data_IF_241019229393
#
_entry.id   IF_241019229393
#
_cell.length_a   1.000
_cell.length_b   1.000
_cell.length_c   1.000
_cell.angle_alpha   90.00
_cell.angle_beta   90.00
_cell.angle_gamma   90.00
#
_symmetry.space_group_name_H-M   'P 1'
#
loop_
_entity.id
_entity.type
_entity.pdbx_description
1 polymer ?
#
# COMPACT_ATOMS: atom_id res chain seq x y z
N UNK A 1 -58.15 -31.44 14.07
CA UNK A 1 -58.33 -30.00 14.01
C UNK A 1 -57.62 -29.48 14.96
N UNK A 2 -56.35 -28.49 14.21
CA UNK A 2 -55.52 -28.32 13.57
C UNK A 2 -54.46 -27.95 13.81
N UNK A 3 -52.87 -28.98 13.67
CA UNK A 3 -51.48 -28.91 13.84
C UNK A 3 -50.95 -28.30 12.43
N UNK A 4 -51.79 -27.87 11.90
CA UNK A 4 -50.77 -27.65 10.23
C UNK A 4 -50.20 -26.59 10.18
N UNK A 5 -50.29 -25.94 10.98
CA UNK A 5 -50.18 -24.22 10.71
C UNK A 5 -48.47 -23.81 11.06
N UNK A 6 -48.25 -24.61 11.81
CA UNK A 6 -46.61 -24.35 12.46
C UNK A 6 -45.54 -25.20 11.69
N UNK A 7 -45.35 -25.98 10.67
CA UNK A 7 -45.03 -26.47 9.87
C UNK A 7 -44.49 -25.61 8.41
N UNK A 8 -45.20 -24.86 8.20
CA UNK A 8 -45.09 -23.34 7.09
C UNK A 8 -43.80 -22.50 7.28
N UNK A 9 -44.06 -22.01 8.59
CA UNK A 9 -43.22 -21.08 8.98
C UNK A 9 -41.85 -21.49 8.64
N UNK A 10 -41.75 -22.74 9.51
CA UNK A 10 -40.07 -23.35 9.29
C UNK A 10 -39.74 -23.66 8.08
N UNK A 11 -40.53 -23.75 7.18
CA UNK A 11 -39.56 -24.27 5.81
C UNK A 11 -39.82 -23.26 5.31
N UNK A 12 -40.32 -22.18 5.22
CA UNK A 12 -39.99 -20.77 4.65
C UNK A 12 -38.68 -20.19 5.81
N UNK A 13 -38.49 -20.04 6.62
CA UNK A 13 -37.63 -19.50 7.31
C UNK A 13 -35.89 -20.47 6.83
N UNK A 14 -36.53 -21.68 6.95
CA UNK A 14 -35.14 -22.36 5.76
C UNK A 14 -34.84 -22.25 4.57
N UNK A 15 -36.08 -21.66 3.70
CA UNK A 15 -35.49 -21.21 2.46
C UNK A 15 -34.94 -20.04 2.40
N UNK A 16 -35.67 -18.70 3.43
CA UNK A 16 -34.87 -17.32 3.05
C UNK A 16 -32.99 -17.62 3.96
N UNK A 17 -33.17 -18.13 4.86
CA UNK A 17 -31.59 -19.07 5.75
C UNK A 17 -30.79 -19.17 4.33
N UNK A 18 -31.35 -20.32 3.50
CA UNK A 18 -30.55 -20.98 2.17
C UNK A 18 -30.21 -19.72 1.10
N UNK A 19 -31.36 -18.82 1.01
CA UNK A 19 -31.68 -17.45 0.03
C UNK A 19 -30.50 -16.80 0.85
N UNK A 20 -29.67 -16.15 1.93
CA UNK A 20 -29.31 -15.57 2.45
C UNK A 20 -28.11 -15.63 2.41
N UNK A 21 -27.50 -17.32 2.62
CA UNK A 21 -26.50 -17.75 2.44
C UNK A 21 -25.73 -18.03 1.31
N UNK A 22 -26.35 -18.39 -0.19
CA UNK A 22 -26.63 -18.29 -1.63
C UNK A 22 -25.99 -16.67 -1.78
N UNK A 23 -26.85 -15.79 -1.58
CA UNK A 23 -26.35 -14.09 -1.75
C UNK A 23 -25.24 -13.99 -1.15
N UNK A 24 -24.81 -14.70 0.05
CA UNK A 24 -23.49 -13.95 1.08
C UNK A 24 -22.23 -15.23 -0.18
N UNK A 25 -22.56 -16.24 -0.75
CA UNK A 25 -22.02 -17.08 -1.65
C UNK A 25 -21.76 -16.48 -2.88
N UNK A 26 -22.49 -15.94 -3.09
CA UNK A 26 -22.45 -15.22 -4.76
C UNK A 26 -21.49 -13.75 -4.44
N UNK A 27 -21.81 -12.90 -3.56
CA UNK A 27 -21.61 -11.47 -3.36
C UNK A 27 -19.66 -11.83 -2.87
N UNK A 28 -19.22 -13.25 -2.35
CA UNK A 28 -18.17 -13.32 -2.11
C UNK A 28 -16.87 -13.51 -3.32
N UNK A 29 -17.88 -13.84 -4.58
CA UNK A 29 -17.34 -13.99 -5.85
C UNK A 29 -16.18 -12.86 -6.49
N UNK A 30 -17.43 -11.46 -6.09
CA UNK A 30 -17.50 -10.36 -6.42
C UNK A 30 -15.88 -9.59 -5.83
N UNK A 31 -15.49 -10.07 -5.10
CA UNK A 31 -14.66 -9.36 -3.94
C UNK A 31 -13.02 -9.60 -4.09
N UNK A 32 -12.98 -10.53 -5.07
CA UNK A 32 -11.42 -10.97 -5.49
C UNK A 32 -11.09 -10.33 -6.43
N UNK A 33 -9.99 -9.67 -6.47
CA UNK A 33 -8.79 -8.72 -6.90
C UNK A 33 -8.33 -10.04 -7.11
N UNK A 34 -8.60 -9.97 -9.25
CA UNK A 34 -7.69 -11.35 -10.04
C UNK A 34 -6.53 -11.13 -9.72
N UNK A 35 -5.85 -11.83 -9.26
CA UNK A 35 -4.40 -12.37 -9.53
C UNK A 35 -4.18 -11.85 -11.20
N UNK A 36 -2.91 -10.57 -11.38
CA UNK A 36 -2.42 -10.27 -12.28
C UNK A 36 -2.22 -11.47 -12.96
N UNK A 37 -2.60 -11.84 -14.15
CA UNK A 37 -2.31 -13.27 -14.65
C UNK A 37 0.01 -13.21 -15.18
N UNK A 38 0.12 -13.92 -14.59
CA UNK A 38 1.81 -14.05 -14.14
C UNK A 38 1.72 -14.08 -16.25
N UNK A 39 2.61 -13.37 -16.57
CA UNK A 39 3.29 -13.35 -18.12
C UNK A 39 3.86 -14.75 -18.08
N UNK A 40 3.53 -15.64 -19.36
CA UNK A 40 4.43 -16.44 -20.20
C UNK A 40 6.07 -15.62 -20.10
N UNK A 41 7.32 -16.53 -19.93
CA UNK A 41 8.28 -15.70 -20.41
C UNK A 41 8.63 -14.29 -21.02
N UNK A 42 8.68 -13.54 -20.48
CA UNK A 42 8.80 -11.96 -21.42
C UNK A 42 10.18 -11.94 -20.23
N UNK A 43 11.30 -12.07 -20.61
CA UNK A 43 12.39 -11.59 -19.21
C UNK A 43 12.72 -9.98 -20.40
N UNK A 44 11.99 -9.14 -19.43
CA UNK A 44 12.28 -7.63 -19.64
C UNK A 44 12.87 -7.49 -18.44
N UNK A 45 14.53 -6.14 -19.32
CA UNK A 45 14.64 -6.15 -18.11
C UNK A 45 14.43 -5.19 -16.77
N UNK A 46 12.83 -4.94 -16.46
CA UNK A 46 12.41 -4.62 -15.37
C UNK A 46 12.13 -6.03 -14.04
N UNK A 47 12.34 -7.26 -14.32
CA UNK A 47 12.29 -8.49 -13.92
C UNK A 47 12.55 -8.03 -12.12
N UNK A 48 13.94 -7.33 -12.05
CA UNK A 48 13.95 -7.03 -11.16
C UNK A 48 13.71 -6.10 -10.05
N UNK A 49 12.69 -5.31 -10.63
CA UNK A 49 11.74 -4.31 -9.82
C UNK A 49 10.73 -4.68 -8.92
N UNK A 50 9.91 -5.90 -9.55
CA UNK A 50 8.71 -6.06 -8.92
C UNK A 50 9.59 -7.04 -7.57
N UNK A 51 10.36 -7.70 -7.26
CA UNK A 51 10.71 -8.07 -5.96
C UNK A 51 11.05 -6.87 -4.59
N UNK A 52 11.87 -5.59 -5.67
CA UNK A 52 12.45 -4.71 -4.70
C UNK A 52 11.05 -3.82 -4.16
N UNK A 53 10.14 -3.80 -5.40
CA UNK A 53 8.68 -3.15 -4.78
C UNK A 53 7.85 -3.84 -3.48
N UNK A 54 8.20 -5.25 -4.36
CA UNK A 54 7.37 -5.96 -2.57
C UNK A 54 8.06 -5.95 -1.53
N UNK A 55 9.22 -5.83 -1.53
CA UNK A 55 10.07 -5.52 -0.45
C UNK A 55 10.06 -4.22 0.55
N UNK A 56 9.89 -3.37 -0.79
CA UNK A 56 9.80 -1.79 0.00
C UNK A 56 8.01 -2.10 0.36
N UNK A 57 7.18 -2.80 0.54
CA UNK A 57 6.16 -2.69 0.94
C UNK A 57 5.73 -3.22 2.34
N UNK A 58 6.68 -4.68 2.03
CA UNK A 58 6.56 -5.25 2.93
C UNK A 58 7.49 -4.65 4.22
N UNK A 59 8.58 -4.07 4.40
CA UNK A 59 9.25 -2.82 5.06
C UNK A 59 8.21 -2.00 5.38
N UNK A 60 8.00 -1.08 4.93
CA UNK A 60 6.53 0.02 5.38
C UNK A 60 5.48 -0.81 6.41
N UNK A 61 5.08 -1.95 5.43
CA UNK A 61 4.20 -2.73 6.94
C UNK A 61 4.50 -3.01 7.74
N UNK A 62 5.90 -3.83 8.01
CA UNK A 62 6.67 -3.70 9.16
C UNK A 62 7.09 -2.57 10.23
N UNK A 63 7.09 -1.45 9.82
CA UNK A 63 7.47 -0.65 10.65
C UNK A 63 6.40 0.12 11.04
N UNK A 64 4.95 0.27 9.91
CA UNK A 64 3.88 0.66 10.56
C UNK A 64 3.18 -0.06 11.14
N UNK A 65 3.40 -1.64 11.58
CA UNK A 65 2.51 -3.10 12.37
C UNK A 65 3.48 -2.99 13.60
N UNK A 66 4.70 -2.70 13.48
CA UNK A 66 5.61 -3.02 14.88
C UNK A 66 4.76 -2.52 15.99
N UNK A 67 3.90 -1.73 15.93
CA UNK A 67 3.24 -1.11 17.26
C UNK A 67 2.44 -1.95 17.39
N UNK A 68 2.72 -2.68 18.99
CA UNK A 68 1.71 -3.17 19.82
C UNK A 68 2.43 -3.32 21.21
N UNK A 69 3.96 -3.56 21.39
CA UNK A 69 4.17 -3.66 22.99
C UNK A 69 5.82 -3.80 22.90
N UNK A 70 6.07 -2.38 22.90
CA UNK A 70 7.96 -1.95 23.72
C UNK A 70 8.20 -0.86 23.49
N UNK A 71 8.76 -0.47 24.78
CA UNK A 71 9.09 1.08 24.86
C UNK A 71 10.29 1.46 24.37
N UNK A 72 11.01 0.81 23.15
CA UNK A 72 11.65 1.50 22.03
C UNK A 72 11.53 1.36 20.37
N UNK A 73 9.92 1.73 19.96
CA UNK A 73 9.44 1.78 18.83
C UNK A 73 8.83 2.98 18.80
N UNK A 74 9.21 3.54 16.91
CA UNK A 74 9.01 4.16 16.54
C UNK A 74 8.07 5.68 17.01
N UNK A 75 6.77 5.12 17.02
CA UNK A 75 5.78 5.59 17.07
C UNK A 75 4.95 5.54 18.57
N UNK A 76 5.98 4.92 19.85
CA UNK A 76 5.64 4.67 20.82
C UNK A 76 4.95 5.79 21.40
N UNK A 77 3.63 5.53 22.48
CA UNK A 77 2.72 6.75 22.86
C UNK A 77 1.59 7.33 22.14
N UNK A 78 1.25 6.69 21.44
CA UNK A 78 0.33 6.76 20.51
C UNK A 78 -0.01 5.70 19.54
N UNK A 79 -1.35 5.49 19.00
CA UNK A 79 -1.50 4.31 17.44
C UNK A 79 -1.46 4.99 16.39
N UNK A 80 0.09 4.52 15.83
CA UNK A 80 -0.25 4.94 14.50
C UNK A 80 -1.45 4.77 13.25
N UNK A 81 -2.34 3.54 13.70
CA UNK A 81 -3.50 3.47 12.75
C UNK A 81 -4.22 4.36 13.20
N UNK A 82 -4.73 5.18 13.95
CA UNK A 82 -5.57 6.49 14.47
C UNK A 82 -5.27 7.36 13.68
N UNK A 83 -3.82 7.47 13.28
CA UNK A 83 -3.90 8.75 12.63
C UNK A 83 -4.04 9.11 11.10
N UNK A 84 -4.56 10.21 10.60
CA UNK A 84 -5.05 10.10 9.47
C UNK A 84 -3.74 9.53 8.36
N UNK A 85 -4.09 9.42 7.13
CA UNK A 85 -3.36 9.46 6.00
C UNK A 85 -2.90 10.29 5.19
N UNK A 86 -1.61 10.69 5.18
CA UNK A 86 -1.51 12.12 4.18
C UNK A 86 -0.33 11.01 2.83
N UNK A 87 -1.07 11.87 2.02
CA UNK A 87 -0.74 10.84 0.56
C UNK A 87 0.44 12.46 -0.31
N UNK A 88 1.49 11.80 -0.72
CA UNK A 88 2.06 12.84 -2.05
C UNK A 88 0.89 13.26 -2.84
N UNK A 89 1.08 14.72 -3.03
CA UNK A 89 -0.11 15.07 -3.90
C UNK A 89 0.80 16.02 -5.00
N UNK A 90 2.52 16.21 -4.61
CA UNK A 90 2.92 16.40 -6.02
C UNK A 90 3.50 15.12 -7.12
N UNK A 91 2.69 13.82 -7.13
CA UNK A 91 2.56 13.39 -8.40
C UNK A 91 1.54 12.52 -8.83
N UNK A 92 1.38 12.76 -9.89
CA UNK A 92 -0.11 11.80 -10.85
C UNK A 92 -0.11 10.53 -10.46
N UNK A 93 0.72 9.45 -10.21
CA UNK A 93 0.95 8.20 -10.27
C UNK A 93 -0.46 7.54 -10.11
N UNK A 94 -1.30 7.40 -9.62
CA UNK A 94 -2.57 6.68 -9.51
C UNK A 94 -3.34 6.94 -10.71
N UNK A 95 -3.59 8.27 -11.35
CA UNK A 95 -3.87 8.77 -12.52
C UNK A 95 -3.01 8.21 -13.50
N UNK A 96 -1.81 8.48 -13.91
CA UNK A 96 -1.39 8.33 -15.10
C UNK A 96 -0.74 6.82 -15.25
N UNK A 97 -1.13 6.12 -14.02
CA UNK A 97 -0.49 4.52 -13.78
C UNK A 97 -1.19 3.71 -14.58
N UNK A 98 -2.48 4.34 -14.35
CA UNK A 98 -4.09 3.56 -14.66
C UNK A 98 -3.73 2.83 -15.61
N UNK A 99 -4.27 1.47 -16.03
CA UNK A 99 -4.29 0.62 -17.19
C UNK A 99 -5.37 1.26 -18.34
N UNK A 100 -4.68 0.95 -19.00
CA UNK A 100 -5.87 1.12 -20.37
C UNK A 100 -7.41 0.56 -20.21
N UNK A 101 -8.45 0.47 -19.66
CA UNK A 101 -9.43 -0.61 -19.39
C UNK A 101 -11.16 0.65 -19.40
N UNK A 102 -12.05 -0.24 -19.58
CA UNK A 102 -13.52 0.31 -19.75
C UNK A 102 -13.95 0.72 -18.80
N UNK A 103 -13.58 0.33 -17.76
CA UNK A 103 -14.13 0.90 -16.66
C UNK A 103 -14.05 1.54 -15.65
N UNK A 104 -14.54 2.51 -15.73
CA UNK A 104 -14.19 4.03 -14.86
C UNK A 104 -15.15 4.11 -13.51
N UNK A 105 -14.39 4.58 -12.36
CA UNK A 105 -14.27 4.46 -11.54
C UNK A 105 -14.75 6.40 -11.17
N UNK A 106 -14.19 6.88 -12.25
CA UNK A 106 -14.46 8.49 -12.22
C UNK A 106 -14.59 9.17 -13.93
N UNK A 107 -14.95 10.32 -13.84
CA UNK A 107 -14.83 11.03 -14.68
C UNK A 107 -13.62 11.71 -15.35
N UNK A 108 -12.60 11.46 -15.47
CA UNK A 108 -11.57 12.01 -15.53
C UNK A 108 -11.21 10.91 -17.51
N UNK A 109 -10.84 11.93 -18.32
CA UNK A 109 -10.71 11.51 -19.69
C UNK A 109 -9.53 10.50 -19.51
N UNK A 110 -9.86 9.37 -19.51
CA UNK A 110 -8.06 8.79 -19.50
C UNK A 110 -7.61 8.84 -20.88
N UNK A 111 -6.70 9.29 -21.14
CA UNK A 111 -5.09 9.62 -22.03
C UNK A 111 -4.80 7.78 -22.05
N UNK A 112 -4.67 7.39 -22.98
CA UNK A 112 -4.04 6.13 -23.70
C UNK A 112 -2.82 5.70 -22.20
N UNK A 113 -2.39 4.99 -21.71
CA UNK A 113 -1.75 4.41 -20.24
C UNK A 113 0.04 4.97 -21.63
N UNK A 114 0.62 5.39 -20.43
CA UNK A 114 1.87 5.76 -21.40
C UNK A 114 2.85 5.36 -19.69
N UNK A 115 3.73 4.32 -20.15
CA UNK A 115 4.75 3.92 -19.42
C UNK A 115 5.69 4.88 -19.26
N UNK A 116 6.37 5.17 -20.01
CA UNK A 116 7.34 6.70 -19.33
C UNK A 116 6.78 7.48 -18.74
N UNK A 117 5.39 8.24 -18.74
CA UNK A 117 5.09 8.92 -17.49
C UNK A 117 4.54 8.18 -16.46
N UNK A 118 4.23 6.90 -16.56
CA UNK A 118 3.92 6.08 -15.27
C UNK A 118 5.14 6.09 -14.34
N UNK A 119 6.59 5.81 -15.27
CA UNK A 119 7.51 5.46 -15.04
C UNK A 119 8.48 6.29 -13.92
N UNK A 120 7.93 7.96 -14.80
CA UNK A 120 8.67 9.05 -14.09
C UNK A 120 7.92 9.24 -13.20
N UNK A 121 6.53 9.03 -13.06
CA UNK A 121 5.95 9.72 -11.68
C UNK A 121 6.19 8.76 -10.30
N UNK A 122 6.38 7.39 -10.80
CA UNK A 122 6.86 6.51 -9.78
C UNK A 122 8.46 7.00 -9.26
N UNK A 123 9.34 7.49 -10.36
CA UNK A 123 10.52 7.74 -9.46
C UNK A 123 9.88 9.07 -8.89
N UNK A 124 9.44 9.90 -9.08
CA UNK A 124 9.14 11.14 -8.53
C UNK A 124 8.70 11.11 -6.62
N UNK A 125 7.47 9.86 -7.19
CA UNK A 125 7.28 9.61 -5.58
C UNK A 125 8.26 8.69 -5.02
N UNK A 126 9.67 8.03 -5.28
CA UNK A 126 10.33 7.42 -4.37
C UNK A 126 11.05 8.23 -4.13
N UNK A 127 11.33 9.46 -4.87
CA UNK A 127 12.81 10.82 -4.80
C UNK A 127 12.08 11.39 -3.80
N UNK A 128 10.37 12.33 -3.66
CA UNK A 128 9.82 12.43 -2.66
C UNK A 128 9.99 12.10 -0.99
N UNK A 129 9.38 10.19 -1.50
CA UNK A 129 9.56 9.68 -0.39
C UNK A 129 10.93 10.05 1.00
N UNK A 130 12.12 9.11 -0.22
CA UNK A 130 13.96 9.39 0.46
C UNK A 130 14.04 10.75 0.78
N UNK A 131 13.71 11.85 0.08
CA UNK A 131 13.93 12.80 0.85
C UNK A 131 13.33 12.95 1.61
N UNK A 132 11.78 12.85 2.36
CA UNK A 132 11.04 13.40 3.37
C UNK A 132 12.22 12.04 4.80
N UNK A 133 12.63 10.89 4.29
CA UNK A 133 12.91 9.96 5.15
C UNK A 133 14.12 10.73 5.29
N UNK A 134 15.35 10.79 4.47
CA UNK A 134 16.62 11.53 5.08
C UNK A 134 16.71 12.32 5.73
N UNK A 135 15.21 13.42 5.71
CA UNK A 135 15.64 14.80 6.56
C UNK A 135 14.93 14.19 7.84
N UNK A 136 14.06 13.22 7.97
CA UNK A 136 13.48 12.77 9.01
C UNK A 136 14.74 11.68 10.15
N UNK A 137 15.86 11.13 9.52
CA UNK A 137 17.07 9.99 9.95
C UNK A 137 17.65 11.49 10.18
N UNK A 138 17.93 11.96 9.60
CA UNK A 138 19.09 13.45 9.81
C UNK A 138 18.44 13.99 11.35
N UNK A 139 17.56 14.14 11.22
CA UNK A 139 17.05 14.76 12.79
C UNK A 139 16.76 13.81 13.70
N UNK A 140 17.21 12.50 13.73
CA UNK A 140 17.60 11.27 14.96
C UNK A 140 18.66 11.51 15.71
N UNK A 141 18.64 11.50 17.14
CA UNK A 141 19.86 11.68 17.84
C UNK A 141 20.87 10.41 17.47
N UNK A 142 22.31 11.29 17.65
CA UNK A 142 23.52 10.10 17.52
C UNK A 142 23.72 8.66 18.44
N UNK A 143 22.95 8.92 19.72
CA UNK A 143 22.99 8.17 20.80
C UNK A 143 21.76 6.91 20.68
N UNK A 144 21.14 7.04 19.29
CA UNK A 144 20.00 5.97 19.74
C UNK A 144 20.85 4.51 18.84
N UNK A 145 21.01 3.74 19.05
CA UNK A 145 21.73 1.92 19.28
C UNK A 145 20.48 1.99 19.11
N UNK A 146 19.05 2.27 19.06
CA UNK A 146 17.71 1.46 19.17
C UNK A 146 17.31 1.12 17.99
N UNK A 147 16.91 -0.13 18.27
CA UNK A 147 15.85 -0.99 16.95
C UNK A 147 14.97 -0.18 16.26
N UNK A 148 14.57 1.20 16.65
CA UNK A 148 14.11 2.35 15.90
C UNK A 148 15.13 2.70 15.08
N UNK A 149 15.97 3.56 14.36
CA UNK A 149 17.10 3.51 14.00
C UNK A 149 17.10 2.27 12.84
N UNK A 150 17.46 1.47 13.36
CA UNK A 150 17.72 -0.18 12.37
C UNK A 150 16.82 -0.47 11.36
N UNK A 151 15.40 0.27 11.93
CA UNK A 151 14.31 0.00 11.40
C UNK A 151 13.85 1.19 10.19
N UNK A 152 14.19 2.24 10.40
CA UNK A 152 14.42 3.13 9.58
C UNK A 152 15.64 3.62 9.15
N UNK A 153 16.85 2.81 9.41
CA UNK A 153 17.80 3.16 8.48
C UNK A 153 17.36 0.97 7.26
N UNK A 154 16.37 0.51 7.45
CA UNK A 154 16.08 -0.45 7.01
C UNK A 154 15.01 -0.08 5.52
N UNK A 155 14.37 1.33 6.06
CA UNK A 155 13.66 1.55 4.80
C UNK A 155 14.29 2.47 4.06
N UNK A 156 15.78 3.42 4.80
CA UNK A 156 16.66 4.51 4.28
C UNK A 156 17.49 3.49 3.48
N UNK A 157 18.27 2.26 3.85
CA UNK A 157 19.28 1.42 3.13
C UNK A 157 18.76 1.02 1.86
N UNK A 158 17.05 0.96 1.91
CA UNK A 158 16.91 0.10 1.19
C UNK A 158 16.63 1.59 -0.14
N UNK A 159 16.44 2.33 0.25
CA UNK A 159 16.98 4.00 -0.25
C UNK A 159 17.94 4.47 -0.55
N UNK A 160 18.92 4.65 0.48
CA UNK A 160 20.41 4.88 0.60
C UNK A 160 21.66 4.24 0.35
N UNK A 161 21.59 3.62 -0.75
CA UNK A 161 23.19 3.10 -0.46
C UNK A 161 23.91 4.75 -1.44
N UNK A 162 23.67 5.85 -0.28
CA UNK A 162 24.23 7.14 -0.68
C UNK A 162 24.01 8.12 0.61
N UNK A 163 25.01 8.18 1.50
CA UNK A 163 25.90 8.44 2.07
C UNK A 163 25.13 9.89 3.23
N UNK A 164 25.38 9.75 4.89
CA UNK A 164 25.68 10.55 5.78
C UNK A 164 25.34 12.05 5.58
N UNK A 165 25.21 12.92 6.92
CA UNK A 165 25.24 12.59 8.11
C UNK A 165 24.56 13.95 9.12
N UNK A 166 24.07 13.95 10.56
CA UNK A 166 24.22 15.25 11.44
C UNK A 166 22.66 15.33 12.31
N UNK A 167 22.54 15.15 13.09
CA UNK A 167 21.60 16.16 14.15
C UNK A 167 20.33 16.36 14.61
N UNK A 168 19.44 16.22 16.14
CA UNK A 168 18.62 15.78 16.46
C UNK A 168 17.31 16.57 16.76
N UNK A 169 16.32 16.61 15.91
CA UNK A 169 14.78 16.84 16.85
C UNK A 169 13.66 15.40 17.01
N UNK A 170 13.07 15.14 18.13
CA UNK A 170 12.49 14.06 18.88
C UNK A 170 11.21 14.25 19.12
N UNK A 171 10.40 15.28 18.57
CA UNK A 171 9.31 16.11 19.15
C UNK A 171 7.78 14.67 18.67
N UNK A 172 6.84 14.61 19.80
CA UNK A 172 6.19 14.13 19.97
C UNK A 172 5.22 14.36 18.52
N UNK A 173 5.25 15.32 18.01
CA UNK A 173 4.18 15.70 16.59
C UNK A 173 5.42 15.56 15.76
N UNK A 174 6.42 15.52 16.10
CA UNK A 174 6.98 15.19 14.19
C UNK A 174 7.05 13.54 14.20
N UNK A 175 6.91 12.63 14.90
CA UNK A 175 6.52 10.72 15.22
C UNK A 175 5.22 10.99 14.61
N UNK A 176 3.99 11.88 15.28
CA UNK A 176 2.97 11.61 14.40
C UNK A 176 2.85 11.87 12.84
N UNK A 177 3.66 13.32 12.69
CA UNK A 177 3.63 13.17 11.09
C UNK A 177 4.25 12.25 10.06
N UNK A 178 5.80 11.84 11.02
CA UNK A 178 6.29 11.06 9.80
C UNK A 178 5.09 9.90 10.06
N UNK A 179 4.41 9.01 10.69
CA UNK A 179 3.58 7.96 11.23
C UNK A 179 2.31 8.27 9.99
N UNK A 180 1.92 9.72 9.39
CA UNK A 180 0.89 10.04 8.96
C UNK A 180 1.36 9.99 7.28
N UNK A 181 2.74 10.44 7.15
CA UNK A 181 3.40 9.95 5.62
C UNK A 181 4.01 9.01 5.35
N UNK A 182 4.64 7.88 6.30
CA UNK A 182 4.38 6.91 6.18
C UNK A 182 3.72 5.65 5.94
N UNK A 183 2.13 6.34 6.57
CA UNK A 183 0.60 5.24 6.22
C UNK A 183 0.62 5.87 4.71
N UNK A 184 1.13 7.03 4.06
CA UNK A 184 0.36 7.21 2.43
C UNK A 184 1.29 7.01 1.46
N UNK A 185 2.52 6.73 1.99
CA UNK A 185 3.94 6.12 1.76
C UNK A 185 3.28 4.84 1.37
N UNK A 186 3.07 4.07 2.18
CA UNK A 186 2.22 2.71 1.97
C UNK A 186 1.49 2.15 0.79
N UNK A 187 0.20 3.42 1.13
CA UNK A 187 -0.88 3.57 0.11
C UNK A 187 0.21 3.60 -1.75
N UNK A 188 0.78 4.74 -1.56
CA UNK A 188 1.47 4.84 -2.93
C UNK A 188 1.80 3.21 -3.33
N UNK A 189 2.88 2.82 -2.38
CA UNK A 189 3.81 1.56 -2.80
C UNK A 189 2.85 0.68 -3.20
N UNK A 190 1.91 0.66 -2.77
CA UNK A 190 0.63 -0.69 -3.40
C UNK A 190 0.14 -0.03 -4.71
N UNK A 191 -0.01 1.01 -5.17
CA UNK A 191 0.04 1.53 -6.36
C UNK A 191 1.18 1.29 -7.46
N UNK A 192 2.35 1.39 -6.73
CA UNK A 192 3.74 1.44 -7.74
C UNK A 192 3.48 -0.10 -7.97
N UNK A 193 3.48 -1.18 -6.75
CA UNK A 193 3.55 -2.47 -6.85
C UNK A 193 2.33 -2.97 -8.19
N UNK A 194 1.31 -2.70 -8.42
CA UNK A 194 0.59 -2.63 -9.23
C UNK A 194 0.78 -2.49 -10.36
N UNK A 195 1.87 -0.94 -10.88
CA UNK A 195 2.02 -0.35 -11.93
C UNK A 195 3.10 -1.32 -12.73
N UNK A 196 4.23 -1.36 -11.34
CA UNK A 196 5.57 -2.52 -12.40
C UNK A 196 5.11 -3.63 -12.12
N UNK A 197 3.85 -4.43 -11.70
CA UNK A 197 3.35 -5.75 -12.90
C UNK A 197 2.24 -5.86 -13.65
N UNK A 198 1.84 -4.57 -13.90
CA UNK A 198 0.73 -4.22 -15.28
C UNK A 198 2.38 -3.88 -16.56
N UNK A 199 3.30 -2.92 -16.22
CA UNK A 199 4.52 -2.92 -17.05
C UNK A 199 5.09 -4.34 -17.07
N UNK A 200 5.67 -4.94 -16.73
CA UNK A 200 6.37 -6.09 -16.62
C UNK A 200 5.63 -7.01 -17.50
N UNK A 201 4.19 -7.13 -17.08
CA UNK A 201 3.35 -8.11 -17.82
C UNK A 201 3.22 -7.61 -19.32
N UNK A 202 3.67 -6.41 -19.78
CA UNK A 202 3.46 -6.05 -21.24
C UNK A 202 1.69 -5.79 -21.40
N UNK A 203 1.14 -5.68 -20.49
CA UNK A 203 -0.74 -5.58 -20.85
C UNK A 203 -1.08 -4.79 -21.22
N UNK A 204 -0.31 -3.46 -21.29
CA UNK A 204 -0.74 -2.44 -22.47
C UNK A 204 -0.21 -1.89 -23.52
N UNK A 205 0.64 -2.80 -24.08
CA UNK A 205 1.23 -2.95 -25.91
C UNK A 205 -0.10 -3.98 -26.39
N UNK A 206 -1.29 -4.49 -25.96
CA UNK A 206 -1.79 -5.09 -26.29
C UNK A 206 -3.32 -4.59 -26.36
#
# INVERSE_FOLDING_TARGET
MSFSAMRGDSERVRVLVFLLILILALMSRAAVASPVNAPGSVQSDNAHCIPRARELLATLRHVLEKERIGPNTLFHGFNCTDLPVVVNRNTQTAIVCQPTQDVKCSDHKTSPFSETECLQNIANDLDYHRSMLTKYVSTLDQKANSESVKELNTITDSIHNLQQTWSPINSFEDRKDLCKQLKGFRVRTITINRALGYVCAGEYKN
#
